data_IF_621859110799
#
_entry.id   IF_621859110799
#
_cell.length_a   1.000
_cell.length_b   1.000
_cell.length_c   1.000
_cell.angle_alpha   90.00
_cell.angle_beta   90.00
_cell.angle_gamma   90.00
#
_symmetry.space_group_name_H-M   'P 1'
#
loop_
_entity.id
_entity.type
_entity.pdbx_description
1 polymer ?
#
# COMPACT_ATOMS: atom_id res chain seq x y z
N UNK A 1 0.33 -0.74 25.36
CA UNK A 1 -0.64 -1.12 24.23
C UNK A 1 -0.51 -0.54 23.08
N UNK A 2 -0.13 -1.27 22.14
CA UNK A 2 0.59 -0.20 20.78
C UNK A 2 -0.22 -1.04 19.61
N UNK A 3 0.56 -2.19 19.70
CA UNK A 3 -0.17 -3.35 18.24
C UNK A 3 -1.67 -3.35 18.22
N UNK A 4 -2.71 -3.59 18.96
CA UNK A 4 -3.88 -3.10 18.26
C UNK A 4 -4.55 -1.71 17.40
N UNK A 5 -4.00 -0.89 17.94
CA UNK A 5 -3.98 0.11 17.27
C UNK A 5 -3.51 0.19 15.99
N UNK A 6 -2.12 0.03 15.35
CA UNK A 6 -1.27 -0.53 14.16
C UNK A 6 -2.03 -1.10 13.33
N UNK A 7 -2.70 -2.10 14.00
CA UNK A 7 -3.41 -3.15 13.18
C UNK A 7 -5.03 -2.62 12.50
N UNK A 8 -5.88 -1.78 13.80
CA UNK A 8 -6.70 -0.85 13.61
C UNK A 8 -6.56 0.17 12.60
N UNK A 9 -5.25 1.39 12.50
CA UNK A 9 -5.39 1.87 11.38
C UNK A 9 -4.56 0.85 10.01
N UNK A 10 -3.85 -0.20 10.15
CA UNK A 10 -3.72 -0.94 8.70
C UNK A 10 -4.94 -1.77 8.00
N UNK A 11 -5.90 -1.76 8.86
CA UNK A 11 -7.12 -2.24 8.62
C UNK A 11 -7.97 -1.28 8.08
N UNK A 12 -8.07 -0.01 8.62
CA UNK A 12 -8.94 1.33 8.15
C UNK A 12 -8.31 1.95 6.49
N UNK A 13 -7.23 1.70 6.71
CA UNK A 13 -6.39 2.00 5.26
C UNK A 13 -6.90 1.30 4.29
N UNK A 14 -6.39 -0.37 5.00
CA UNK A 14 -7.10 -1.31 3.65
C UNK A 14 -8.88 -1.40 3.40
N UNK A 15 -9.57 -1.04 4.35
CA UNK A 15 -10.91 -1.07 3.87
C UNK A 15 -11.26 0.23 2.65
N UNK A 16 -10.63 1.34 2.47
CA UNK A 16 -10.75 2.04 1.58
C UNK A 16 -10.06 1.92 0.24
N UNK A 17 -8.95 0.98 -0.09
CA UNK A 17 -9.30 0.30 -1.27
C UNK A 17 -8.69 -0.96 -1.03
N UNK A 18 -9.06 -2.24 -1.26
CA UNK A 18 -8.85 -3.34 -1.34
C UNK A 18 -7.89 -3.62 -2.45
N UNK A 19 -7.49 -3.00 -3.16
CA UNK A 19 -6.21 -3.55 -3.85
C UNK A 19 -4.90 -3.01 -3.86
N UNK A 20 -4.75 -1.93 -3.27
CA UNK A 20 -3.75 -2.34 -1.79
C UNK A 20 -2.96 -3.38 -1.57
N UNK A 21 -1.62 -3.59 -1.77
CA UNK A 21 -0.90 -4.47 -1.23
C UNK A 21 -0.65 -4.69 0.45
N UNK A 22 -0.39 -5.28 0.92
CA UNK A 22 -0.09 -5.88 2.54
C UNK A 22 1.32 -5.17 2.39
N UNK A 23 1.77 -4.97 1.50
CA UNK A 23 3.62 -4.57 1.38
C UNK A 23 3.12 -3.16 1.07
N UNK A 24 2.91 -2.77 0.29
CA UNK A 24 2.67 -1.20 0.12
C UNK A 24 1.87 0.21 1.61
N UNK A 25 0.76 -1.50 2.41
CA UNK A 25 0.09 -0.71 3.67
C UNK A 25 0.99 -0.37 4.21
N UNK A 26 2.14 -1.65 4.60
CA UNK A 26 2.90 -1.54 5.19
C UNK A 26 4.28 -0.58 5.23
N UNK A 27 4.70 -0.63 3.90
CA UNK A 27 5.47 0.81 3.51
C UNK A 27 4.60 2.19 3.42
N UNK A 28 3.72 2.29 3.36
CA UNK A 28 3.03 3.92 3.63
C UNK A 28 2.98 4.17 5.02
N UNK A 29 2.33 3.10 6.05
CA UNK A 29 2.71 3.41 7.36
C UNK A 29 3.88 3.46 7.90
N UNK A 30 5.16 2.92 7.23
CA UNK A 30 6.55 2.98 7.76
C UNK A 30 7.16 4.77 7.24
N UNK A 31 6.59 5.03 5.76
CA UNK A 31 7.06 6.24 5.60
C UNK A 31 6.53 7.35 5.94
N UNK A 32 5.24 7.23 6.19
CA UNK A 32 4.19 8.24 6.64
C UNK A 32 4.07 8.61 8.53
N UNK A 33 5.06 7.57 8.73
CA UNK A 33 5.21 7.67 10.48
C UNK A 33 5.97 9.01 10.84
N UNK A 34 5.59 9.66 12.19
CA UNK A 34 6.14 10.63 12.38
C UNK A 34 7.38 10.12 13.40
N UNK A 35 8.59 10.13 12.95
CA UNK A 35 9.81 9.77 13.89
C UNK A 35 9.73 10.58 14.75
N UNK A 36 10.11 9.36 16.28
CA UNK A 36 10.38 9.82 17.26
C UNK A 36 11.43 9.63 18.24
N UNK A 37 12.86 10.45 18.05
CA UNK A 37 13.66 9.83 18.74
C UNK A 37 14.89 10.81 18.24
N UNK A 38 15.62 9.26 17.55
CA UNK A 38 17.04 9.59 16.64
C UNK A 38 16.22 9.74 15.19
N UNK A 39 17.45 10.54 14.35
CA UNK A 39 16.55 10.70 13.00
C UNK A 39 16.60 8.99 12.04
N UNK A 40 15.65 8.48 11.73
CA UNK A 40 15.79 7.43 10.73
C UNK A 40 14.95 6.40 11.99
N UNK A 41 15.31 4.98 11.18
CA UNK A 41 14.82 4.03 12.13
C UNK A 41 15.47 3.45 13.18
N UNK A 42 14.97 3.95 14.50
CA UNK A 42 15.18 3.10 15.73
C UNK A 42 15.08 2.13 16.52
N UNK A 43 15.69 1.45 17.31
CA UNK A 43 14.96 -0.23 18.17
C UNK A 43 14.35 0.22 18.94
N UNK A 44 13.92 1.56 19.37
CA UNK A 44 12.92 1.78 20.50
C UNK A 44 11.34 1.49 19.73
N UNK A 45 11.24 3.04 18.64
CA UNK A 45 10.31 3.39 18.26
C UNK A 45 10.13 2.80 16.70
N UNK A 46 11.04 2.24 16.09
CA UNK A 46 10.95 1.73 14.69
C UNK A 46 11.04 3.16 14.15
N UNK A 47 9.96 3.52 12.92
CA UNK A 47 9.65 4.70 12.53
C UNK A 47 9.00 5.51 12.92
N UNK A 48 8.35 5.21 14.21
CA UNK A 48 8.03 6.36 14.86
C UNK A 48 6.65 6.15 14.91
N UNK A 49 5.48 7.26 15.47
CA UNK A 49 4.02 6.97 15.51
C UNK A 49 3.69 7.16 14.07
N UNK A 50 2.74 6.44 14.26
CA UNK A 50 1.97 5.94 13.10
C UNK A 50 0.86 6.60 12.72
N UNK A 51 0.26 7.57 11.08
CA UNK A 51 -0.45 8.69 11.10
C UNK A 51 -1.16 8.22 10.30
N UNK A 52 -2.64 7.48 10.53
CA UNK A 52 -3.26 7.12 9.73
C UNK A 52 -4.23 8.20 8.41
N UNK A 53 -4.06 9.24 8.76
CA UNK A 53 -4.23 10.31 7.36
C UNK A 53 -3.59 10.46 6.18
N UNK A 54 -1.97 10.77 7.05
CA UNK A 54 -1.00 10.90 5.92
C UNK A 54 -0.29 9.50 4.95
N UNK A 55 -0.72 7.86 5.88
CA UNK A 55 -0.74 6.62 5.54
C UNK A 55 -1.64 6.86 3.83
N UNK A 56 -2.97 7.48 4.26
CA UNK A 56 -4.23 7.07 3.13
C UNK A 56 -3.85 8.02 2.04
N UNK A 57 -3.09 9.45 2.34
CA UNK A 57 -2.84 10.48 1.39
C UNK A 57 -1.80 9.89 0.72
N UNK A 58 -0.41 9.39 1.23
CA UNK A 58 0.79 8.72 0.54
C UNK A 58 0.08 7.79 -0.74
N UNK A 59 -0.70 6.65 0.02
CA UNK A 59 -1.78 5.31 -1.35
C UNK A 59 -2.40 6.35 -2.42
N UNK A 60 -3.21 7.35 -1.67
CA UNK A 60 -3.73 7.75 -3.03
C UNK A 60 -2.86 8.67 -3.73
N UNK A 61 -1.63 9.08 -3.74
CA UNK A 61 -0.46 9.70 -4.37
C UNK A 61 0.47 8.82 -5.25
N UNK A 62 0.34 7.42 -4.33
CA UNK A 62 1.25 6.62 -5.08
C UNK A 62 0.85 5.43 -6.01
N UNK A 63 -0.38 5.63 -6.12
CA UNK A 63 -1.55 4.81 -6.40
C UNK A 63 -1.36 3.32 -6.47
N UNK A 64 -2.26 1.99 -6.71
CA UNK A 64 -2.60 1.05 -6.61
C UNK A 64 -1.41 0.23 -7.67
N UNK A 65 -0.57 -0.54 -6.71
CA UNK A 65 0.18 -1.41 -6.96
C UNK A 65 -0.04 -2.43 -8.30
N UNK A 66 -0.79 -2.75 -8.18
CA UNK A 66 -1.90 -3.55 -8.90
C UNK A 66 -2.68 -2.79 -10.62
N UNK A 67 -2.17 -2.91 -11.83
CA UNK A 67 -2.56 -2.07 -12.97
C UNK A 67 -4.29 -2.34 -12.97
N UNK A 68 -5.15 -1.03 -12.99
CA UNK A 68 -6.26 -0.93 -13.21
C UNK A 68 -6.69 -1.89 -14.39
N UNK A 69 -8.13 -1.75 -14.82
CA UNK A 69 -8.83 -2.77 -16.37
C UNK A 69 -7.99 -1.62 -17.32
N UNK A 70 -7.60 -2.76 -18.51
CA UNK A 70 -7.01 -1.78 -19.37
C UNK A 70 -5.60 -1.28 -19.60
N UNK A 71 -5.16 -1.35 -18.28
CA UNK A 71 -3.26 -1.45 -18.22
C UNK A 71 -2.86 -2.01 -18.71
N UNK A 72 -1.75 -2.22 -19.13
CA UNK A 72 -0.47 -3.35 -19.69
C UNK A 72 0.19 -4.22 -18.37
N UNK A 73 0.24 -5.44 -18.31
CA UNK A 73 0.67 -6.56 -17.65
C UNK A 73 1.54 -7.41 -18.09
N UNK A 74 2.09 -7.87 -16.99
CA UNK A 74 3.08 -9.11 -17.54
C UNK A 74 2.63 -10.41 -17.09
N UNK A 75 2.66 -9.99 -15.99
CA UNK A 75 1.43 -11.11 -14.86
C UNK A 75 0.38 -11.07 -14.73
N UNK A 76 -0.45 -12.06 -14.18
CA UNK A 76 -1.78 -12.18 -13.57
C UNK A 76 -2.24 -11.16 -12.17
N UNK A 77 -0.85 -10.92 -11.38
CA UNK A 77 -0.18 -11.01 -10.18
C UNK A 77 -0.44 -9.14 -10.53
N UNK A 78 -0.21 -8.76 -11.63
CA UNK A 78 0.33 -7.10 -11.99
C UNK A 78 -1.36 -6.52 -12.06
N UNK A 79 -2.10 -7.56 -11.84
CA UNK A 79 -3.96 -6.96 -12.40
C UNK A 79 -4.65 -6.56 -11.28
N UNK A 80 -5.35 -5.65 -10.55
CA UNK A 80 -6.10 -5.68 -9.24
C UNK A 80 -6.96 -6.73 -9.50
N UNK A 81 -8.01 -7.30 -10.74
CA UNK A 81 -8.89 -8.16 -11.04
C UNK A 81 -8.11 -9.45 -11.17
N UNK A 82 -6.69 -9.69 -11.03
CA UNK A 82 -6.05 -10.74 -10.99
C UNK A 82 -5.63 -11.46 -12.20
N UNK A 83 -6.43 -10.76 -13.46
CA UNK A 83 -6.16 -11.49 -14.46
C UNK A 83 -5.82 -10.02 -16.21
N UNK A 84 -5.02 -10.96 -16.36
CA UNK A 84 -3.90 -10.28 -17.66
C UNK A 84 -4.36 -11.47 -19.23
N UNK A 85 -4.91 -10.76 -19.61
CA UNK A 85 -5.09 -11.42 -20.73
C UNK A 85 -4.71 -10.26 -22.25
N UNK A 86 -4.21 -11.50 -22.52
CA UNK A 86 -3.18 -11.12 -23.95
C UNK A 86 -4.42 -10.98 -25.44
N UNK A 87 -4.69 -9.65 -25.83
CA UNK A 87 -5.35 -8.63 -26.73
C UNK A 87 -4.56 -8.56 -28.07
N UNK A 88 -4.44 -9.19 -29.17
CA UNK A 88 -3.89 -7.93 -30.40
C UNK A 88 -2.30 -8.04 -29.92
N UNK A 89 -1.74 -8.68 -29.23
CA UNK A 89 -0.66 -8.27 -29.45
C UNK A 89 -0.06 -7.96 -28.20
N UNK A 90 -0.57 -7.07 -27.71
CA UNK A 90 -0.50 -6.74 -26.20
C UNK A 90 -0.95 -6.77 -25.18
N UNK A 91 -0.54 -7.02 -23.23
CA UNK A 91 -1.31 -7.80 -22.75
C UNK A 91 -1.64 -6.72 -21.54
N UNK A 92 -3.01 -7.10 -21.25
CA UNK A 92 -3.77 -6.10 -20.67
C UNK A 92 -4.71 -6.29 -19.40
N UNK A 93 -4.82 -5.80 -18.51
CA UNK A 93 -5.50 -6.19 -17.39
C UNK A 93 -6.92 -6.10 -17.79
N UNK A 94 -7.91 -7.50 -17.47
CA UNK A 94 -9.03 -7.59 -17.65
C UNK A 94 -10.39 -7.18 -16.26
#
# INVERSE_FOLDING_TARGET
MATPHVSGVAALVWSHDPTWTNQQIRDALAATAIDLGTAGRDNAYGFGLIQAKAALDYLNASGPACFPVGATCSANADCCSNSCVKRRGRQTCR
#
